data_IF_428167670388
#
_entry.id   IF_428167670388
#
_cell.length_a   1.000
_cell.length_b   1.000
_cell.length_c   1.000
_cell.angle_alpha   90.00
_cell.angle_beta   90.00
_cell.angle_gamma   90.00
#
_symmetry.space_group_name_H-M   'P 1'
#
loop_
_entity.id
_entity.type
_entity.pdbx_description
1 polymer ?
#
# COMPACT_ATOMS: atom_id res chain seq x y z
N UNK A 1 -43.10 -73.56 14.22
CA UNK A 1 -43.10 -72.89 15.89
C UNK A 1 -41.39 -72.30 16.02
N UNK A 2 -41.39 -71.28 16.48
CA UNK A 2 -39.96 -70.72 16.65
C UNK A 2 -40.16 -70.95 18.08
N UNK A 3 -38.87 -71.23 18.92
CA UNK A 3 -38.00 -70.08 19.77
C UNK A 3 -36.66 -69.91 19.18
N UNK A 4 -35.90 -68.80 19.04
CA UNK A 4 -35.40 -67.93 19.37
C UNK A 4 -34.15 -68.05 20.50
N UNK A 5 -33.05 -67.69 20.94
CA UNK A 5 -32.05 -66.32 21.12
C UNK A 5 -30.83 -66.53 20.78
N UNK A 6 -29.95 -65.48 20.52
CA UNK A 6 -28.78 -65.40 21.48
C UNK A 6 -27.49 -65.99 20.31
N UNK A 7 -26.42 -65.08 20.01
CA UNK A 7 -25.70 -64.21 20.96
C UNK A 7 -24.25 -63.81 19.67
N UNK A 8 -23.25 -62.68 20.00
CA UNK A 8 -23.71 -61.72 20.03
C UNK A 8 -23.21 -60.44 18.83
N UNK A 9 -23.31 -59.06 19.54
CA UNK A 9 -22.46 -58.22 18.86
C UNK A 9 -21.27 -58.47 18.56
N UNK A 10 -20.55 -58.26 17.78
CA UNK A 10 -19.09 -57.00 18.03
C UNK A 10 -19.42 -56.12 16.56
N UNK A 11 -19.07 -54.84 17.21
CA UNK A 11 -18.83 -53.78 16.97
C UNK A 11 -17.56 -53.56 16.80
N UNK A 12 -17.06 -53.50 15.69
CA UNK A 12 -15.30 -52.93 15.93
C UNK A 12 -16.07 -51.72 15.15
N UNK A 13 -16.06 -50.39 15.40
CA UNK A 13 -15.77 -49.49 15.48
C UNK A 13 -15.03 -48.71 14.86
N UNK A 14 -14.57 -49.32 13.52
CA UNK A 14 -13.01 -48.79 13.19
C UNK A 14 -13.13 -46.85 12.28
N UNK A 15 -12.95 -45.96 13.56
CA UNK A 15 -12.90 -44.40 13.27
C UNK A 15 -11.56 -44.26 12.41
N UNK A 16 -12.24 -44.64 11.13
CA UNK A 16 -10.76 -43.96 10.44
C UNK A 16 -10.58 -42.58 10.15
N UNK A 17 -9.80 -41.76 11.22
CA UNK A 17 -9.50 -40.84 11.22
C UNK A 17 -8.92 -40.57 9.27
N UNK A 18 -9.58 -39.78 8.72
CA UNK A 18 -9.71 -39.46 7.65
C UNK A 18 -9.08 -37.80 7.89
N UNK A 19 -7.79 -38.09 8.03
CA UNK A 19 -6.99 -36.55 8.08
C UNK A 19 -6.82 -35.72 6.66
N UNK A 20 -7.83 -35.72 6.21
CA UNK A 20 -7.84 -34.63 5.27
C UNK A 20 -7.13 -33.99 5.43
N UNK A 21 -5.75 -34.26 4.18
CA UNK A 21 -4.43 -33.19 4.18
C UNK A 21 -5.38 -32.10 3.07
N UNK A 22 -5.89 -31.04 3.70
CA UNK A 22 -6.11 -29.92 3.06
C UNK A 22 -4.44 -29.60 2.23
N UNK A 23 -4.93 -29.25 0.77
CA UNK A 23 -3.43 -28.72 0.40
C UNK A 23 -3.03 -27.70 0.89
N UNK A 24 -2.16 -27.34 1.34
CA UNK A 24 -1.63 -26.13 1.91
C UNK A 24 -1.62 -24.96 0.81
N UNK A 25 -3.00 -24.19 0.99
CA UNK A 25 -2.91 -22.80 0.05
C UNK A 25 -1.69 -22.43 0.15
N UNK A 26 -0.39 -22.84 -0.60
CA UNK A 26 0.59 -21.53 -1.03
C UNK A 26 0.11 -20.42 -0.73
N UNK A 27 0.19 -19.82 0.19
CA UNK A 27 0.31 -18.23 0.90
C UNK A 27 0.87 -17.24 -0.35
N UNK A 28 -0.28 -16.54 -0.71
CA UNK A 28 0.06 -15.19 -1.38
C UNK A 28 1.18 -14.56 -1.01
N UNK A 29 2.03 -14.31 -2.17
CA UNK A 29 3.05 -13.71 -1.44
C UNK A 29 2.73 -12.10 -0.82
N UNK A 30 3.09 -11.64 -0.31
CA UNK A 30 2.81 -9.95 0.70
C UNK A 30 3.41 -9.28 -0.16
N UNK A 31 2.99 -7.83 -0.44
CA UNK A 31 3.86 -6.84 -0.76
C UNK A 31 4.41 -6.11 -0.15
N UNK A 32 4.41 -6.72 1.48
CA UNK A 32 5.57 -6.45 2.18
C UNK A 32 6.83 -7.23 2.43
N UNK A 33 6.41 -8.31 1.85
CA UNK A 33 7.59 -9.66 1.82
C UNK A 33 8.82 -9.15 1.07
N UNK A 34 10.13 -9.36 1.52
CA UNK A 34 11.43 -9.16 0.69
C UNK A 34 11.10 -10.64 -0.67
N UNK A 35 10.90 -11.31 -0.39
CA UNK A 35 11.32 -12.69 -1.51
C UNK A 35 9.76 -12.44 -2.42
N UNK A 36 10.05 -11.91 -3.18
CA UNK A 36 8.54 -11.16 -3.69
C UNK A 36 9.04 -11.86 -6.01
N UNK A 37 10.29 -12.31 -6.07
CA UNK A 37 11.09 -12.46 -7.11
C UNK A 37 10.70 -13.95 -7.46
N UNK A 38 10.23 -14.71 -8.46
CA UNK A 38 10.97 -15.98 -8.98
C UNK A 38 11.54 -15.67 -10.13
N UNK A 39 12.79 -16.70 -10.26
CA UNK A 39 13.92 -16.43 -10.98
C UNK A 39 13.87 -17.79 -11.71
N UNK A 40 12.53 -18.87 -11.73
CA UNK A 40 12.41 -20.23 -11.93
C UNK A 40 13.41 -21.23 -11.74
N UNK A 41 14.11 -20.74 -11.19
CA UNK A 41 14.86 -21.99 -9.62
C UNK A 41 14.99 -21.38 -8.11
N UNK A 42 15.21 -22.57 -7.36
CA UNK A 42 15.24 -22.01 -6.14
C UNK A 42 16.51 -22.11 -5.70
N UNK A 43 17.59 -21.69 -6.49
CA UNK A 43 18.93 -21.98 -6.61
C UNK A 43 19.69 -21.38 -7.38
N UNK A 44 19.82 -19.82 -7.41
CA UNK A 44 20.19 -18.92 -8.06
C UNK A 44 21.99 -19.33 -8.47
N UNK A 45 22.27 -19.06 -9.87
CA UNK A 45 23.74 -19.58 -10.35
C UNK A 45 24.37 -18.62 -10.87
N UNK A 46 25.31 -18.16 -10.66
CA UNK A 46 26.40 -16.60 -11.26
C UNK A 46 26.33 -16.83 -12.53
N UNK A 47 26.34 -16.37 -13.74
CA UNK A 47 26.69 -16.45 -14.94
C UNK A 47 25.50 -17.00 -16.07
N UNK A 48 24.65 -16.97 -15.26
CA UNK A 48 23.57 -17.61 -15.55
C UNK A 48 22.13 -16.33 -16.13
N UNK A 49 21.37 -16.55 -17.12
CA UNK A 49 20.81 -15.51 -17.40
C UNK A 49 19.49 -15.98 -16.94
N UNK A 50 18.19 -15.39 -16.30
CA UNK A 50 16.96 -15.41 -15.47
C UNK A 50 16.47 -13.94 -16.16
N UNK A 51 15.19 -14.63 -16.36
CA UNK A 51 13.65 -13.61 -16.14
C UNK A 51 13.31 -13.25 -14.73
N UNK A 52 13.16 -11.63 -14.10
CA UNK A 52 12.69 -11.84 -13.04
C UNK A 52 11.37 -11.21 -13.51
N UNK A 53 10.61 -12.57 -12.32
CA UNK A 53 9.07 -12.72 -12.66
C UNK A 53 8.77 -12.26 -11.33
N UNK A 54 7.97 -10.97 -11.25
CA UNK A 54 7.33 -10.37 -9.60
C UNK A 54 6.21 -11.38 -9.46
N UNK A 55 6.09 -11.88 -7.29
CA UNK A 55 5.07 -12.52 -8.08
C UNK A 55 3.86 -11.94 -7.22
N UNK A 56 3.42 -10.44 -7.02
CA UNK A 56 2.60 -10.18 -6.92
C UNK A 56 1.68 -9.54 -8.17
N UNK A 57 2.30 -9.23 -9.43
CA UNK A 57 1.19 -8.51 -10.11
C UNK A 57 1.82 -9.69 -11.44
N UNK A 58 2.28 -10.94 -11.05
CA UNK A 58 2.27 -11.46 -11.95
C UNK A 58 3.14 -11.54 -13.11
N UNK A 59 4.14 -10.40 -13.30
CA UNK A 59 5.01 -9.67 -14.57
C UNK A 59 6.17 -9.85 -14.63
N UNK A 60 7.03 -9.54 -15.77
CA UNK A 60 8.65 -9.55 -15.66
C UNK A 60 8.74 -8.49 -15.73
N UNK A 61 9.84 -8.38 -14.81
CA UNK A 61 11.04 -6.68 -15.00
C UNK A 61 11.58 -6.95 -16.26
N UNK A 62 11.32 -5.92 -17.22
CA UNK A 62 12.56 -6.21 -18.69
C UNK A 62 13.01 -5.08 -18.47
N UNK A 63 13.85 -5.17 -19.47
CA UNK A 63 14.35 -3.14 -20.06
C UNK A 63 13.48 -2.33 -21.16
N UNK A 64 12.93 -1.59 -20.89
CA UNK A 64 12.28 -0.64 -21.85
C UNK A 64 12.29 0.88 -21.28
N UNK A 65 12.50 1.59 -22.61
CA UNK A 65 12.54 3.21 -22.45
C UNK A 65 11.45 3.63 -21.61
N UNK A 66 11.63 4.93 -21.02
CA UNK A 66 10.39 5.34 -20.38
C UNK A 66 10.64 6.82 -20.16
N UNK A 67 9.67 7.44 -20.26
CA UNK A 67 9.76 9.03 -19.94
C UNK A 67 10.14 9.56 -18.27
N UNK A 68 10.29 8.72 -17.34
CA UNK A 68 10.24 9.28 -15.96
C UNK A 68 10.86 7.98 -15.30
N UNK A 69 11.99 8.17 -14.33
CA UNK A 69 13.01 6.96 -13.77
C UNK A 69 13.73 6.25 -14.66
N UNK A 70 14.29 5.41 -13.91
CA UNK A 70 15.12 4.23 -14.84
C UNK A 70 13.99 3.51 -15.90
N UNK A 71 14.62 3.22 -16.92
CA UNK A 71 14.23 2.36 -18.08
C UNK A 71 14.40 0.80 -18.36
N UNK A 72 12.88 0.66 -17.01
CA UNK A 72 12.29 -0.99 -16.67
C UNK A 72 10.66 -1.02 -17.11
N UNK A 73 10.50 -1.46 -17.58
CA UNK A 73 8.99 -2.13 -18.00
C UNK A 73 8.21 -3.30 -17.14
N UNK A 74 7.23 -3.28 -17.07
CA UNK A 74 6.53 -4.79 -16.76
C UNK A 74 6.60 -5.32 -18.25
N UNK A 75 7.09 -6.45 -18.29
CA UNK A 75 6.69 -6.87 -19.42
C UNK A 75 6.83 -9.27 -19.77
N UNK A 76 6.51 -9.94 -20.89
CA UNK A 76 6.26 -10.89 -21.19
C UNK A 76 7.29 -11.87 -20.72
N UNK A 77 8.38 -12.03 -20.03
CA UNK A 77 9.59 -12.59 -19.79
C UNK A 77 10.65 -12.80 -20.75
N UNK A 78 11.52 -11.90 -20.52
CA UNK A 78 12.67 -12.23 -21.38
C UNK A 78 13.96 -12.32 -20.56
N UNK A 79 14.71 -13.37 -20.10
CA UNK A 79 15.59 -13.87 -20.00
C UNK A 79 17.08 -13.24 -19.92
N UNK A 80 16.70 -11.65 -19.92
CA UNK A 80 18.00 -10.92 -19.92
C UNK A 80 19.02 -10.72 -18.80
N UNK A 81 18.48 -10.64 -17.59
CA UNK A 81 19.16 -10.90 -16.25
C UNK A 81 20.71 -11.82 -16.03
N UNK A 82 21.72 -11.45 -15.91
CA UNK A 82 22.84 -12.02 -15.47
C UNK A 82 23.51 -11.71 -14.02
N UNK A 83 23.31 -12.58 -12.98
CA UNK A 83 24.31 -12.07 -11.92
C UNK A 83 25.60 -12.80 -12.28
N UNK A 84 26.76 -11.51 -11.84
CA UNK A 84 27.94 -11.39 -11.70
C UNK A 84 28.93 -11.51 -10.64
N UNK A 85 29.79 -12.64 -10.46
CA UNK A 85 30.29 -12.65 -8.71
C UNK A 85 31.67 -11.19 -8.64
N UNK A 86 31.88 -10.96 -7.65
CA UNK A 86 33.06 -10.43 -7.50
C UNK A 86 34.03 -10.56 -7.13
N UNK A 87 34.74 -11.69 -8.61
CA UNK A 87 36.36 -11.83 -8.57
C UNK A 87 37.32 -11.31 -8.88
N UNK A 88 37.38 -9.81 -9.01
CA UNK A 88 38.10 -8.83 -9.38
C UNK A 88 38.56 -9.12 -10.48
N UNK A 89 38.43 -9.78 -11.29
CA UNK A 89 38.36 -9.66 -12.55
C UNK A 89 36.64 -10.01 -13.19
N UNK A 90 35.50 -9.48 -13.10
CA UNK A 90 34.93 -9.69 -13.95
C UNK A 90 34.67 -9.52 -15.52
N UNK A 91 34.28 -10.95 -15.88
CA UNK A 91 34.39 -10.83 -17.74
C UNK A 91 32.94 -11.43 -17.78
N UNK A 92 31.98 -10.70 -18.48
CA UNK A 92 30.73 -11.19 -18.71
C UNK A 92 30.59 -12.99 -19.83
N UNK A 93 32.22 -12.85 -20.40
CA UNK A 93 32.49 -13.86 -21.08
C UNK A 93 32.95 -14.73 -20.00
N UNK A 94 33.11 -14.64 -18.73
CA UNK A 94 33.69 -15.85 -18.34
C UNK A 94 31.84 -16.76 -17.64
N UNK A 95 31.98 -17.54 -19.11
CA UNK A 95 30.86 -18.81 -18.44
C UNK A 95 30.99 -20.14 -17.26
N UNK A 96 32.06 -19.64 -16.33
CA UNK A 96 31.92 -20.85 -15.27
C UNK A 96 31.03 -20.27 -14.40
N UNK A 97 30.04 -21.59 -14.25
CA UNK A 97 28.52 -21.40 -13.39
C UNK A 97 28.84 -22.27 -11.81
N UNK A 98 28.21 -21.50 -11.18
CA UNK A 98 28.38 -21.79 -9.74
C UNK A 98 27.28 -21.28 -9.33
N UNK A 99 26.84 -21.61 -8.16
CA UNK A 99 25.81 -21.36 -7.43
C UNK A 99 26.60 -20.19 -6.62
N UNK A 100 25.31 -19.26 -6.10
CA UNK A 100 25.68 -18.06 -5.65
C UNK A 100 25.85 -18.72 -4.06
N UNK A 101 26.60 -18.12 -3.39
CA UNK A 101 26.68 -18.24 -2.20
C UNK A 101 26.26 -17.17 -1.37
N UNK A 102 25.25 -17.57 -0.43
CA UNK A 102 24.22 -16.63 0.77
C UNK A 102 25.27 -15.28 0.94
N UNK A 103 24.36 -14.59 0.77
CA UNK A 103 24.79 -12.97 1.27
C UNK A 103 25.95 -12.71 0.14
N UNK A 104 26.43 -13.16 -1.19
CA UNK A 104 27.78 -12.70 -1.77
C UNK A 104 27.48 -11.46 -2.72
N UNK A 105 28.13 -10.36 -2.70
CA UNK A 105 28.13 -9.19 -3.79
C UNK A 105 28.40 -9.78 -5.38
N UNK A 106 27.27 -9.65 -5.63
CA UNK A 106 27.27 -9.87 -7.05
C UNK A 106 26.56 -8.41 -7.72
N UNK A 107 27.27 -7.78 -9.43
CA UNK A 107 26.48 -6.77 -10.76
C UNK A 107 25.07 -7.69 -11.01
N UNK A 108 24.45 -7.11 -11.11
CA UNK A 108 23.40 -7.29 -12.03
C UNK A 108 23.17 -6.93 -13.20
N UNK A 109 23.81 -7.29 -14.69
CA UNK A 109 23.70 -7.35 -16.22
C UNK A 109 22.84 -7.43 -16.97
N UNK A 110 22.62 -6.23 -17.64
CA UNK A 110 21.45 -6.88 -18.86
C UNK A 110 21.53 -6.87 -20.06
N UNK A 111 21.38 -7.85 -20.52
CA UNK A 111 22.21 -8.24 -22.02
C UNK A 111 21.27 -7.48 -22.81
N UNK A 112 19.96 -6.79 -22.41
CA UNK A 112 19.19 -5.98 -23.73
C UNK A 112 20.25 -4.71 -23.58
N UNK A 113 20.70 -3.73 -22.51
CA UNK A 113 21.22 -2.94 -22.42
C UNK A 113 22.50 -3.01 -23.09
N UNK A 114 23.21 -4.31 -22.72
CA UNK A 114 24.55 -4.15 -22.43
C UNK A 114 25.18 -3.96 -21.09
N UNK A 115 24.38 -3.28 -20.00
CA UNK A 115 25.08 -2.22 -18.82
C UNK A 115 24.58 -3.04 -17.32
N UNK A 116 25.02 -2.39 -16.18
CA UNK A 116 24.54 -3.16 -15.32
C UNK A 116 23.21 -1.99 -14.37
N UNK A 117 22.18 -2.94 -13.58
CA UNK A 117 21.63 -2.07 -13.08
C UNK A 117 22.71 -1.77 -11.44
N UNK A 118 22.29 -0.33 -11.29
CA UNK A 118 22.70 0.02 -10.19
C UNK A 118 21.80 0.89 -9.00
N UNK A 119 22.67 0.64 -7.75
CA UNK A 119 21.87 2.10 -7.35
C UNK A 119 22.17 3.63 -7.64
N UNK A 120 21.04 4.64 -7.80
CA UNK A 120 21.67 5.66 -8.18
C UNK A 120 20.83 6.93 -8.25
N UNK A 121 20.77 8.07 -7.28
CA UNK A 121 20.10 9.02 -7.47
C UNK A 121 19.24 9.23 -8.98
N UNK A 122 17.52 9.59 -8.73
CA UNK A 122 16.28 9.85 -9.34
C UNK A 122 15.45 11.13 -8.73
N UNK A 123 15.27 11.65 -9.99
CA UNK A 123 14.26 12.75 -9.37
C UNK A 123 12.82 12.01 -9.44
N UNK A 124 12.43 11.20 -10.38
CA UNK A 124 11.59 10.23 -10.19
C UNK A 124 11.75 9.19 -10.54
N UNK A 125 10.82 7.89 -9.62
CA UNK A 125 11.14 6.80 -9.55
C UNK A 125 11.72 5.97 -8.44
N UNK A 126 12.08 4.92 -8.44
CA UNK A 126 13.13 3.79 -7.90
C UNK A 126 14.54 4.75 -7.90
N UNK A 127 15.49 4.90 -7.10
CA UNK A 127 16.83 5.25 -7.04
C UNK A 127 17.77 4.02 -7.95
N UNK A 128 17.71 3.89 -8.99
CA UNK A 128 18.22 2.78 -9.83
C UNK A 128 18.66 3.87 -11.04
N UNK A 129 19.43 3.31 -12.09
CA UNK A 129 20.26 3.73 -12.82
C UNK A 129 20.90 2.94 -13.85
N UNK A 130 21.63 2.92 -14.53
CA UNK A 130 22.53 2.11 -15.38
C UNK A 130 23.74 2.24 -15.82
N UNK A 131 24.97 1.68 -15.14
CA UNK A 131 25.80 1.79 -15.27
C UNK A 131 26.65 0.89 -16.70
N UNK A 132 27.67 1.11 -16.97
CA UNK A 132 28.70 0.55 -18.32
C UNK A 132 29.90 -0.27 -17.29
N UNK A 133 29.92 0.27 -16.32
CA UNK A 133 30.96 -1.07 -15.64
C UNK A 133 30.33 -1.22 -14.17
N UNK A 134 30.98 -2.71 -13.63
CA UNK A 134 30.02 -3.66 -12.96
C UNK A 134 30.00 -3.01 -11.30
N UNK A 135 28.74 -2.90 -10.98
CA UNK A 135 28.83 -2.62 -9.36
C UNK A 135 28.61 -3.78 -8.79
N UNK A 136 29.26 -4.06 -7.62
CA UNK A 136 28.85 -5.41 -6.86
C UNK A 136 28.49 -4.99 -5.55
N UNK A 137 26.72 -4.55 -5.87
CA UNK A 137 26.07 -4.04 -4.75
C UNK A 137 24.73 -4.41 -4.36
N UNK A 138 24.57 -5.90 -5.08
CA UNK A 138 23.40 -6.66 -5.18
C UNK A 138 23.83 -7.70 -4.00
N UNK A 139 22.79 -8.37 -3.30
CA UNK A 139 22.93 -9.77 -2.85
C UNK A 139 21.34 -10.39 -2.96
N UNK A 140 21.55 -11.46 -3.81
CA UNK A 140 20.21 -12.05 -4.01
C UNK A 140 19.97 -13.11 -2.75
N UNK A 141 19.32 -13.11 -2.08
CA UNK A 141 18.63 -14.03 -1.16
C UNK A 141 17.59 -14.85 -1.64
N UNK A 142 17.58 -16.38 -1.38
CA UNK A 142 16.22 -17.18 -2.14
C UNK A 142 15.77 -17.63 -0.32
N UNK A 143 14.69 -17.54 -0.80
CA UNK A 143 13.99 -18.47 0.01
C UNK A 143 14.00 -20.17 0.56
N UNK A 144 14.48 -20.59 1.09
CA UNK A 144 14.74 -21.92 1.14
C UNK A 144 13.46 -22.51 1.29
N UNK A 145 12.08 -22.23 1.65
CA UNK A 145 10.97 -22.86 1.69
C UNK A 145 10.35 -22.92 0.19
N UNK A 146 10.13 -21.91 -0.29
CA UNK A 146 9.48 -21.42 -1.40
C UNK A 146 10.34 -21.09 -3.19
N UNK A 147 11.89 -20.89 -3.11
CA UNK A 147 12.63 -20.64 -4.14
C UNK A 147 12.35 -19.51 -4.23
N UNK A 148 11.60 -18.43 -3.72
CA UNK A 148 11.54 -16.92 -4.05
C UNK A 148 12.88 -16.34 -4.01
N UNK A 149 13.19 -15.20 -4.61
CA UNK A 149 14.20 -14.80 -4.44
C UNK A 149 14.08 -13.15 -3.99
N UNK A 150 14.83 -13.18 -3.15
CA UNK A 150 15.06 -11.38 -2.56
C UNK A 150 16.45 -10.50 -3.16
N UNK A 151 15.98 -8.99 -4.06
CA UNK A 151 16.39 -8.17 -4.41
C UNK A 151 17.36 -7.27 -3.35
N UNK A 152 18.38 -7.87 -2.76
CA UNK A 152 18.88 -6.45 -1.54
C UNK A 152 20.30 -5.62 -2.44
N UNK A 153 19.74 -4.74 -2.00
CA UNK A 153 20.98 -3.71 -2.54
C UNK A 153 21.58 -3.32 -1.45
N UNK A 154 23.03 -3.45 -1.53
CA UNK A 154 23.75 -2.89 -0.47
C UNK A 154 24.35 -1.51 -0.03
N UNK A 155 24.08 -0.23 -0.81
CA UNK A 155 24.41 1.06 -0.81
C UNK A 155 23.23 1.35 -0.81
N UNK A 156 21.81 1.16 -0.88
CA UNK A 156 20.79 1.90 -0.54
C UNK A 156 20.35 1.28 1.04
N UNK A 157 20.94 -0.24 1.63
CA UNK A 157 20.71 -1.00 2.44
C UNK A 157 19.18 -1.28 2.74
N UNK A 158 18.27 -1.99 1.49
CA UNK A 158 17.01 -2.49 1.44
C UNK A 158 16.94 -3.21 0.43
N UNK A 159 15.78 -3.94 -0.02
CA UNK A 159 15.34 -4.63 -0.78
C UNK A 159 14.60 -4.11 -2.07
N UNK A 160 14.52 -4.11 -3.17
CA UNK A 160 13.57 -4.14 -4.28
C UNK A 160 12.44 -4.61 -4.43
N UNK A 161 11.09 -4.05 -4.13
CA UNK A 161 9.67 -5.10 -3.79
C UNK A 161 8.83 -4.33 -4.52
N UNK A 162 7.60 -5.19 -5.18
CA UNK A 162 6.75 -4.31 -5.91
C UNK A 162 5.86 -3.39 -5.00
N UNK A 163 5.81 -2.22 -5.82
CA UNK A 163 4.84 -1.29 -4.62
C UNK A 163 4.28 -0.07 -5.53
N UNK A 164 3.23 0.29 -5.35
CA UNK A 164 2.72 1.10 -6.39
C UNK A 164 3.33 2.61 -6.18
N UNK A 165 3.29 3.44 -7.40
CA UNK A 165 3.74 4.68 -7.71
C UNK A 165 3.05 5.41 -8.63
N UNK A 166 2.72 6.62 -8.37
CA UNK A 166 2.14 7.87 -9.25
C UNK A 166 2.84 7.56 -10.79
N UNK A 167 4.29 7.74 -10.53
CA UNK A 167 4.86 8.16 -12.00
C UNK A 167 6.31 6.87 -11.70
N UNK A 168 6.79 6.28 -13.30
CA UNK A 168 7.56 5.43 -13.04
C UNK A 168 7.39 3.88 -12.89
N UNK A 169 8.25 3.08 -13.23
CA UNK A 169 8.01 1.54 -12.40
C UNK A 169 7.23 1.73 -11.36
N UNK A 170 6.62 0.54 -10.85
CA UNK A 170 6.25 -0.20 -9.33
C UNK A 170 7.51 -0.74 -9.32
N UNK A 171 8.34 -0.08 -8.68
CA UNK A 171 9.29 -0.68 -7.85
C UNK A 171 9.89 0.22 -6.98
N UNK A 172 9.68 -0.05 -5.65
CA UNK A 172 10.21 0.80 -4.59
C UNK A 172 10.97 -0.21 -3.69
N UNK A 173 11.77 0.62 -2.76
CA UNK A 173 12.42 0.20 -1.52
C UNK A 173 11.69 -0.36 -0.72
N UNK A 174 11.80 -1.75 -0.08
CA UNK A 174 10.80 -2.35 0.73
C UNK A 174 10.30 -1.36 2.09
N UNK A 175 11.53 -0.79 2.62
CA UNK A 175 11.10 0.05 4.00
C UNK A 175 10.02 1.19 3.51
N UNK A 176 10.53 1.77 2.42
CA UNK A 176 8.88 2.57 1.60
C UNK A 176 7.29 1.93 1.67
N UNK A 177 7.61 0.46 1.25
CA UNK A 177 6.42 -0.06 1.15
C UNK A 177 5.87 -0.45 2.40
N UNK A 178 6.60 -0.91 3.04
CA UNK A 178 6.27 -0.94 4.99
C UNK A 178 5.56 0.09 5.09
N UNK A 179 6.84 1.35 5.10
CA UNK A 179 6.09 2.54 6.24
C UNK A 179 4.43 3.06 5.23
N UNK A 180 4.58 2.71 4.02
CA UNK A 180 2.82 2.84 3.94
C UNK A 180 2.11 1.88 4.06
N UNK A 181 2.70 1.26 4.65
CA UNK A 181 2.14 -0.55 4.54
C UNK A 181 0.91 0.22 6.17
N UNK A 182 2.40 0.27 6.93
CA UNK A 182 1.90 0.81 8.11
C UNK A 182 1.26 2.07 8.23
N UNK A 183 1.06 3.12 7.95
CA UNK A 183 0.97 4.24 7.33
C UNK A 183 -0.48 3.95 6.79
N UNK A 184 -1.23 3.18 6.42
CA UNK A 184 -2.23 3.10 5.78
C UNK A 184 -3.07 1.82 6.46
N UNK A 185 -2.81 0.94 7.66
CA UNK A 185 -2.77 -0.01 7.98
C UNK A 185 -4.36 -0.23 8.59
N UNK A 186 -5.08 -0.91 8.64
CA UNK A 186 -6.41 -1.37 9.59
C UNK A 186 -6.45 -0.27 10.86
N UNK A 187 -6.97 0.94 11.63
CA UNK A 187 -6.75 0.96 12.60
C UNK A 187 -5.91 2.62 12.97
N UNK A 188 -4.95 2.46 11.75
CA UNK A 188 -4.50 3.86 11.24
C UNK A 188 -5.07 5.27 11.83
N UNK A 189 -4.91 6.35 12.67
CA UNK A 189 -5.29 7.64 12.45
C UNK A 189 -4.28 8.33 11.72
N UNK A 190 -5.45 9.36 11.24
CA UNK A 190 -5.13 10.58 10.04
C UNK A 190 -5.49 11.96 10.23
N UNK A 191 -4.63 12.93 10.12
CA UNK A 191 -5.19 14.43 10.71
C UNK A 191 -5.36 14.69 8.69
N UNK A 192 -6.22 15.64 8.46
CA UNK A 192 -7.04 16.34 7.54
C UNK A 192 -7.81 17.68 7.65
N UNK A 193 -7.01 18.86 6.71
CA UNK A 193 -8.01 20.22 6.83
C UNK A 193 -9.34 19.81 5.83
N UNK A 194 -10.28 20.57 5.81
CA UNK A 194 -11.62 20.23 4.93
C UNK A 194 -11.72 21.66 4.80
N UNK A 195 -11.42 22.22 3.51
CA UNK A 195 -11.92 23.32 2.96
C UNK A 195 -13.38 23.26 2.44
N UNK A 196 -13.54 24.81 3.40
CA UNK A 196 -15.63 24.85 2.85
C UNK A 196 -15.20 26.30 2.24
N UNK A 197 -15.97 26.48 1.16
CA UNK A 197 -16.15 27.66 0.53
C UNK A 197 -17.30 28.26 0.31
N UNK A 198 -17.19 29.45 0.50
CA UNK A 198 -18.28 30.44 0.41
C UNK A 198 -19.16 30.22 -0.13
N UNK A 199 -21.03 30.28 -0.18
CA UNK A 199 -22.17 29.72 -0.54
C UNK A 199 -22.50 31.60 -1.18
N UNK A 200 -23.18 31.73 -2.32
CA UNK A 200 -23.93 32.65 -1.98
C UNK A 200 -24.60 33.50 -1.38
N UNK A 201 -25.01 34.77 -0.52
CA UNK A 201 -25.86 34.93 0.40
C UNK A 201 -26.94 36.21 -0.32
N UNK A 202 -28.17 35.59 0.00
CA UNK A 202 -29.10 37.00 0.19
C UNK A 202 -28.91 38.17 1.54
N UNK A 203 -28.99 37.71 2.70
CA UNK A 203 -28.87 38.43 3.66
C UNK A 203 -28.65 37.25 5.15
N UNK A 204 -27.40 37.94 5.84
CA UNK A 204 -27.78 37.15 7.08
C UNK A 204 -25.82 36.47 7.17
N UNK A 205 -25.66 35.28 7.71
CA UNK A 205 -24.91 34.53 7.59
C UNK A 205 -24.39 33.58 6.40
N UNK A 206 -22.75 33.28 6.89
CA UNK A 206 -22.49 33.05 5.52
C UNK A 206 -22.24 31.26 5.12
N UNK A 207 -23.21 30.99 4.62
CA UNK A 207 -22.76 29.53 4.60
C UNK A 207 -21.81 29.46 4.14
N UNK A 208 -21.07 28.12 4.46
CA UNK A 208 -20.09 27.58 3.84
C UNK A 208 -20.23 25.91 3.31
N UNK A 209 -19.83 25.45 2.29
CA UNK A 209 -19.70 23.73 2.12
C UNK A 209 -18.44 23.57 1.55
N UNK A 210 -17.99 22.42 2.48
CA UNK A 210 -16.94 21.51 2.12
C UNK A 210 -17.59 19.96 1.95
N UNK A 211 -16.52 19.20 1.62
CA UNK A 211 -16.56 17.87 1.72
C UNK A 211 -15.38 17.21 1.65
N UNK A 212 -15.50 15.73 2.15
CA UNK A 212 -14.68 14.93 2.44
C UNK A 212 -15.05 13.25 2.66
N UNK A 213 -13.63 12.32 2.10
CA UNK A 213 -14.12 11.24 1.80
C UNK A 213 -14.77 11.15 0.53
N UNK A 214 -14.80 9.18 0.45
CA UNK A 214 -15.34 9.40 -1.10
C UNK A 214 -14.67 8.94 -2.10
N UNK A 215 -13.64 8.37 -2.31
CA UNK A 215 -12.73 7.72 -3.09
C UNK A 215 -13.15 6.53 -3.54
N UNK A 216 -11.97 5.94 -4.46
CA UNK A 216 -11.75 4.56 -4.71
C UNK A 216 -11.32 3.82 -3.36
N UNK A 217 -11.64 2.59 -2.69
CA UNK A 217 -10.65 2.04 -2.35
C UNK A 217 -11.01 3.23 -0.62
N UNK A 218 -11.66 4.00 -0.29
CA UNK A 218 -11.67 4.76 0.56
C UNK A 218 -12.18 4.36 1.97
N UNK A 219 -11.76 3.37 2.49
CA UNK A 219 -12.45 2.70 3.65
C UNK A 219 -12.19 3.02 4.94
N UNK A 220 -13.20 4.24 5.63
CA UNK A 220 -12.53 4.69 6.75
C UNK A 220 -13.70 5.56 7.28
N UNK A 221 -13.42 5.41 8.60
CA UNK A 221 -14.13 6.20 9.49
C UNK A 221 -13.55 7.40 9.71
N UNK A 222 -14.80 8.62 10.29
CA UNK A 222 -14.52 10.17 10.64
C UNK A 222 -14.18 9.71 12.09
N UNK A 223 -13.56 9.93 12.81
CA UNK A 223 -13.67 9.83 14.37
C UNK A 223 -13.15 11.54 15.38
N UNK A 224 -13.10 12.39 14.69
CA UNK A 224 -13.13 13.84 14.97
C UNK A 224 -13.04 14.87 14.22
N UNK A 225 -13.95 15.69 14.18
CA UNK A 225 -14.08 17.14 13.55
C UNK A 225 -13.61 18.16 14.54
N UNK A 226 -12.97 19.32 14.29
CA UNK A 226 -12.30 20.53 15.20
C UNK A 226 -12.61 21.40 14.30
N UNK A 227 -12.73 22.87 15.06
CA UNK A 227 -12.69 23.86 14.42
C UNK A 227 -11.12 24.47 15.10
N UNK A 228 -10.49 24.70 14.14
CA UNK A 228 -8.75 25.88 14.26
C UNK A 228 -8.89 26.58 15.65
N UNK A 229 -7.70 26.67 16.18
CA UNK A 229 -8.40 27.52 17.23
C UNK A 229 -7.88 29.38 17.28
N UNK A 230 -7.17 29.62 16.04
CA UNK A 230 -7.76 30.39 15.30
C UNK A 230 -8.59 30.95 14.56
N UNK A 231 -9.84 30.02 14.50
CA UNK A 231 -10.74 30.05 13.05
C UNK A 231 -11.60 31.25 14.05
N UNK A 232 -12.84 31.17 13.13
CA UNK A 232 -14.34 31.79 13.71
C UNK A 232 -14.86 30.63 14.14
N UNK A 233 -15.94 30.94 15.46
CA UNK A 233 -16.94 29.98 15.46
C UNK A 233 -17.86 29.52 14.10
N UNK A 234 -18.42 28.45 13.98
CA UNK A 234 -18.56 27.89 13.07
C UNK A 234 -19.98 27.10 13.59
N UNK A 235 -21.39 27.44 12.88
CA UNK A 235 -23.11 27.27 12.76
C UNK A 235 -22.56 25.78 12.03
N UNK A 236 -22.75 24.98 12.39
CA UNK A 236 -22.91 23.83 11.65
C UNK A 236 -24.37 22.94 11.35
N UNK A 237 -25.05 23.45 10.21
CA UNK A 237 -26.54 23.02 9.97
C UNK A 237 -27.00 21.53 9.95
N UNK A 238 -27.86 21.08 10.95
CA UNK A 238 -28.38 19.93 11.39
C UNK A 238 -29.11 19.53 9.93
N UNK A 239 -29.33 18.16 9.67
CA UNK A 239 -29.71 17.08 9.04
C UNK A 239 -31.37 17.90 8.66
N UNK A 240 -32.12 18.20 8.00
CA UNK A 240 -33.55 18.86 7.63
C UNK A 240 -33.33 20.43 7.77
N UNK A 241 -32.14 20.85 7.89
CA UNK A 241 -32.30 22.30 8.35
C UNK A 241 -31.82 22.90 7.09
N UNK A 242 -31.89 24.19 6.74
CA UNK A 242 -31.35 24.86 5.80
C UNK A 242 -30.13 26.52 6.54
N UNK A 243 -29.87 26.99 5.42
CA UNK A 243 -28.43 28.29 5.97
C UNK A 243 -29.65 29.56 6.39
N UNK A 244 -30.43 29.10 5.65
CA UNK A 244 -31.41 30.79 7.01
C UNK A 244 -31.58 30.58 8.19
N UNK A 245 -31.60 29.12 8.53
CA UNK A 245 -32.09 29.14 10.37
C UNK A 245 -30.75 29.23 11.25
N UNK A 246 -29.62 29.75 10.31
CA UNK A 246 -27.95 29.67 11.10
C UNK A 246 -28.39 30.63 12.49
N UNK A 247 -29.37 31.55 12.73
CA UNK A 247 -29.73 32.06 14.06
C UNK A 247 -29.68 31.16 15.11
N UNK A 248 -30.63 29.95 14.55
CA UNK A 248 -31.30 28.86 15.39
C UNK A 248 -30.53 27.90 16.57
N UNK A 249 -30.30 28.02 17.36
CA UNK A 249 -29.33 26.14 18.08
C UNK A 249 -30.40 25.16 17.76
N UNK A 250 -31.33 25.38 17.86
CA UNK A 250 -32.74 24.28 17.19
C UNK A 250 -31.97 23.49 15.96
N UNK A 251 -31.99 24.28 14.79
CA UNK A 251 -31.17 24.37 13.60
C UNK A 251 -29.50 23.90 13.38
N UNK A 252 -28.78 23.97 14.37
CA UNK A 252 -27.50 24.24 14.11
C UNK A 252 -26.65 23.37 15.25
N UNK A 253 -25.15 22.89 14.95
CA UNK A 253 -24.69 22.70 16.25
C UNK A 253 -23.58 23.74 16.16
N UNK A 254 -22.93 24.60 17.01
CA UNK A 254 -21.80 25.68 17.06
C UNK A 254 -20.90 24.79 18.21
N UNK A 255 -20.06 25.01 16.81
CA UNK A 255 -18.09 24.76 17.11
C UNK A 255 -17.77 25.92 17.42
N UNK A 256 -17.49 26.66 18.60
CA UNK A 256 -16.37 27.41 18.62
C UNK A 256 -15.03 27.35 18.78
N UNK A 257 -13.92 27.97 18.50
CA UNK A 257 -12.62 28.18 17.88
C UNK A 257 -12.17 27.18 18.81
N UNK A 258 -11.19 26.97 18.02
CA UNK A 258 -10.00 25.49 19.16
C UNK A 258 -10.98 24.54 19.41
N UNK A 259 -12.46 24.57 19.46
CA UNK A 259 -13.22 22.92 20.01
C UNK A 259 -13.58 22.00 19.10
N UNK A 260 -13.75 20.24 19.83
CA UNK A 260 -13.68 19.82 18.90
C UNK A 260 -15.60 19.07 18.96
N UNK A 261 -15.54 18.61 17.93
CA UNK A 261 -17.56 18.20 18.01
C UNK A 261 -17.36 16.60 19.21
N UNK A 262 -17.91 16.80 19.99
CA UNK A 262 -18.57 15.83 21.06
C UNK A 262 -19.84 14.48 20.03
N UNK A 263 -19.70 13.61 20.57
CA UNK A 263 -20.07 12.20 19.89
C UNK A 263 -21.70 12.57 19.79
N UNK A 264 -22.42 13.40 20.34
CA UNK A 264 -23.61 13.88 20.12
C UNK A 264 -23.69 14.88 19.48
N UNK A 265 -22.82 15.64 19.12
CA UNK A 265 -22.88 16.82 18.25
C UNK A 265 -22.24 15.94 16.42
N UNK A 266 -21.73 14.90 16.54
CA UNK A 266 -21.21 14.24 15.28
C UNK A 266 -22.67 13.20 15.19
N UNK A 267 -23.30 12.53 16.07
CA UNK A 267 -24.54 12.00 15.75
C UNK A 267 -25.56 12.84 15.11
N UNK A 268 -25.40 13.78 15.85
CA UNK A 268 -26.98 15.10 15.60
C UNK A 268 -26.50 15.83 13.69
N UNK A 269 -24.99 15.97 13.69
CA UNK A 269 -24.87 16.42 12.61
C UNK A 269 -25.12 15.10 10.82
N UNK A 270 -24.47 13.51 11.67
CA UNK A 270 -23.91 12.78 10.54
C UNK A 270 -24.51 11.49 10.70
N UNK A 271 -25.50 11.03 11.52
CA UNK A 271 -26.36 10.19 12.08
C UNK A 271 -25.62 9.21 12.88
N UNK A 272 -24.09 9.12 13.53
CA UNK A 272 -23.06 8.34 13.88
C UNK A 272 -22.09 9.24 14.32
N UNK A 273 -21.14 8.01 15.60
CA UNK A 273 -20.78 8.99 16.44
C UNK A 273 -19.13 9.21 15.67
N UNK A 274 -19.42 7.54 14.67
CA UNK A 274 -18.16 7.94 13.29
C UNK A 274 -18.61 7.34 12.47
N UNK A 275 -19.05 8.68 11.31
CA UNK A 275 -19.70 8.54 10.30
C UNK A 275 -18.68 7.79 9.20
N UNK A 276 -19.54 6.93 8.09
CA UNK A 276 -18.72 6.52 7.07
C UNK A 276 -18.04 6.84 6.53
N UNK A 277 -16.71 7.13 5.73
CA UNK A 277 -16.17 8.17 5.12
C UNK A 277 -16.17 7.36 3.21
N UNK A 278 -16.69 6.10 3.25
CA UNK A 278 -16.73 5.69 2.14
C UNK A 278 -17.45 6.16 0.91
N UNK A 279 -18.33 7.11 1.19
CA UNK A 279 -19.43 8.10 0.52
C UNK A 279 -18.54 9.27 0.78
N UNK A 280 -18.95 10.32 0.35
CA UNK A 280 -18.29 11.75 0.48
C UNK A 280 -19.38 12.43 1.25
N UNK A 281 -18.67 12.64 2.41
CA UNK A 281 -19.55 13.82 3.57
C UNK A 281 -19.50 14.92 3.48
N UNK A 282 -20.46 15.62 3.50
CA UNK A 282 -21.08 17.35 3.69
C UNK A 282 -20.26 17.59 4.71
N UNK A 283 -19.11 18.85 4.44
CA UNK A 283 -19.34 19.93 5.91
C UNK A 283 -20.65 21.28 5.25
N UNK A 284 -21.23 21.39 5.76
CA UNK A 284 -22.28 22.45 5.59
C UNK A 284 -21.90 23.47 7.51
N UNK A 285 -21.56 24.72 7.04
CA UNK A 285 -21.50 25.36 7.81
C UNK A 285 -22.04 26.88 7.84
N UNK A 286 -22.51 27.96 8.89
CA UNK A 286 -21.96 29.25 8.47
C UNK A 286 -21.21 29.78 9.70
N UNK A 287 -20.73 30.76 9.15
CA UNK A 287 -20.05 32.07 9.73
C UNK A 287 -20.87 33.32 9.69
N UNK A 288 -20.23 34.15 10.69
CA UNK A 288 -20.43 35.10 10.68
C UNK A 288 -19.67 36.51 10.38
N UNK A 289 -18.63 35.82 9.53
CA UNK A 289 -17.82 36.82 8.60
C UNK A 289 -17.42 36.23 7.08
N UNK A 290 -17.61 37.27 6.53
CA UNK A 290 -17.46 37.83 5.13
C UNK A 290 -16.13 37.11 4.26
N UNK A 291 -15.24 35.75 4.71
CA UNK A 291 -14.29 35.42 4.18
C UNK A 291 -14.80 34.39 3.39
N UNK A 292 -14.11 33.95 1.96
CA UNK A 292 -14.19 33.23 0.95
C UNK A 292 -14.31 31.89 0.88
N UNK A 293 -13.14 31.76 2.17
CA UNK A 293 -13.35 30.04 2.47
C UNK A 293 -13.52 29.87 4.52
N UNK A 294 -13.69 29.15 4.64
CA UNK A 294 -13.00 28.62 5.94
C UNK A 294 -12.62 27.11 5.94
N UNK A 295 -12.16 26.68 7.46
CA UNK A 295 -11.23 25.88 7.18
C UNK A 295 -11.96 24.61 8.97
N UNK A 296 -12.13 23.36 8.59
CA UNK A 296 -11.80 22.34 9.88
C UNK A 296 -10.90 20.88 9.85
N UNK A 297 -10.59 21.47 11.07
CA UNK A 297 -9.37 19.56 11.02
C UNK A 297 -10.13 18.84 11.16
N UNK A 298 -9.67 17.82 10.47
CA UNK A 298 -10.85 16.28 10.76
C UNK A 298 -9.82 15.53 10.85
N UNK A 299 -10.49 14.30 11.70
CA UNK A 299 -9.39 13.02 11.65
C UNK A 299 -9.92 11.66 11.72
N UNK A 300 -9.76 10.83 10.43
CA UNK A 300 -10.28 9.49 10.33
C UNK A 300 -9.55 8.75 10.33
N UNK A 301 -9.94 7.67 10.68
CA UNK A 301 -9.56 5.86 10.76
C UNK A 301 -9.63 5.30 9.44
N UNK A 302 -8.51 4.78 9.33
CA UNK A 302 -8.67 3.40 8.21
C UNK A 302 -9.51 2.58 9.12
N UNK A 303 -10.54 1.85 8.32
CA UNK A 303 -11.00 0.50 8.39
C UNK A 303 -10.04 -0.56 7.89
#
# INVERSE_FOLDING_TARGET
MRPTRLTALLAVVVAALLAAALPSAAGAVSTTDAAQWSLGTSRPSVNVSYSFKNLINNSYVDYGKRTWGVDLVWGSSSAQWTFLPDTGSPNIRDHRRRAMNPGEKVAIYNSSTRRYLVYGSQTFGINLTWSSRPSYQWKIGSDPATGNAALFNTVENDYVAYGQRPLGINLRWLKDVRRDAQQNAPGSLHDASVTMSAQPVVQGFVPFLGYFGGGPGFNAVLTKVSNPANGTPLAFVKPGHSTSECGSDNAVTTLAPGKTMTADQMTALYGSTRPSLTQRIPFLACAGTNGSAVFVNVQWQQL
#
